data_IF_706301145683
#
_entry.id   IF_706301145683
#
_cell.length_a   1.000
_cell.length_b   1.000
_cell.length_c   1.000
_cell.angle_alpha   90.00
_cell.angle_beta   90.00
_cell.angle_gamma   90.00
#
_symmetry.space_group_name_H-M   'P 1'
#
loop_
_entity.id
_entity.type
_entity.pdbx_description
1 polymer ?
2 polymer ?
3 non-polymer ?
4 water ?
#
# COMPACT_ATOMS: atom_id res chain seq x y z
N UNK A 1 -6.53 13.13 -4.82
CA UNK A 1 -5.81 14.21 -4.20
C UNK A 1 -4.73 13.74 -3.25
N UNK A 2 -4.71 12.51 -2.68
CA UNK A 2 -3.52 12.12 -1.93
C UNK A 2 -2.84 10.92 -2.61
N UNK A 3 -1.61 11.10 -3.10
CA UNK A 3 -0.96 10.00 -3.73
C UNK A 3 0.24 9.65 -2.90
N UNK A 4 0.67 8.40 -3.06
CA UNK A 4 1.90 7.91 -2.45
C UNK A 4 2.69 7.17 -3.52
N UNK A 5 3.93 6.86 -3.23
CA UNK A 5 4.79 6.13 -4.13
C UNK A 5 5.39 4.92 -3.37
N UNK A 6 5.33 3.76 -3.99
CA UNK A 6 5.95 2.56 -3.47
C UNK A 6 7.49 2.63 -3.33
N UNK A 7 7.96 2.29 -2.13
CA UNK A 7 9.37 2.15 -1.84
C UNK A 7 9.94 0.76 -2.05
N UNK A 8 9.07 -0.24 -2.12
CA UNK A 8 9.37 -1.62 -2.21
C UNK A 8 8.26 -2.29 -2.98
N UNK A 9 8.53 -3.42 -3.65
CA UNK A 9 7.39 -4.22 -4.18
C UNK A 9 6.52 -4.69 -3.00
N UNK A 10 5.25 -4.95 -3.24
CA UNK A 10 4.36 -5.55 -2.24
C UNK A 10 3.47 -6.55 -2.96
N UNK A 11 3.37 -7.75 -2.46
CA UNK A 11 2.60 -8.72 -3.26
C UNK A 11 1.34 -9.23 -2.73
N UNK A 12 1.00 -8.74 -1.57
CA UNK A 12 -0.12 -9.11 -0.81
C UNK A 12 -0.02 -10.46 -0.19
N UNK A 13 -0.84 -10.66 0.82
CA UNK A 13 -1.10 -11.97 1.29
C UNK A 13 -2.54 -12.41 1.07
N UNK A 14 -3.47 -11.48 1.26
CA UNK A 14 -4.87 -11.71 1.11
C UNK A 14 -5.42 -11.16 -0.20
N UNK A 15 -6.49 -11.73 -0.75
CA UNK A 15 -7.14 -11.18 -1.94
C UNK A 15 -7.52 -9.68 -1.85
N UNK A 16 -7.79 -9.26 -0.64
CA UNK A 16 -8.20 -7.91 -0.36
C UNK A 16 -7.06 -6.88 -0.47
N UNK A 17 -5.85 -7.39 -0.46
CA UNK A 17 -4.67 -6.52 -0.57
C UNK A 17 -4.47 -6.08 -2.02
N UNK A 18 -3.78 -4.95 -2.21
CA UNK A 18 -3.48 -4.41 -3.51
C UNK A 18 -1.96 -4.58 -3.71
N UNK A 19 -1.57 -5.53 -4.58
CA UNK A 19 -0.14 -5.63 -4.89
C UNK A 19 0.38 -4.47 -5.68
N UNK A 20 1.68 -4.23 -5.63
CA UNK A 20 2.30 -3.15 -6.38
C UNK A 20 3.79 -3.40 -6.51
N UNK A 21 4.40 -2.63 -7.37
CA UNK A 21 5.87 -2.70 -7.65
C UNK A 21 6.52 -1.46 -7.14
N UNK A 22 7.76 -1.63 -6.69
CA UNK A 22 8.58 -0.48 -6.32
C UNK A 22 8.51 0.62 -7.39
N UNK A 23 8.29 1.85 -6.93
CA UNK A 23 8.11 3.00 -7.72
C UNK A 23 6.69 3.32 -8.20
N UNK A 24 5.78 2.42 -8.00
CA UNK A 24 4.37 2.61 -8.43
C UNK A 24 3.73 3.72 -7.59
N UNK A 25 2.82 4.44 -8.26
CA UNK A 25 2.11 5.55 -7.70
C UNK A 25 0.67 5.13 -7.42
N UNK A 26 0.18 5.39 -6.21
CA UNK A 26 -1.15 4.91 -5.76
C UNK A 26 -1.92 6.05 -5.20
N UNK A 27 -3.25 6.06 -5.38
CA UNK A 27 -4.14 7.09 -4.83
C UNK A 27 -4.78 6.50 -3.55
N UNK A 28 -4.74 7.25 -2.47
CA UNK A 28 -5.30 6.81 -1.19
C UNK A 28 -6.76 7.08 -1.22
N UNK A 29 -7.54 6.09 -0.85
CA UNK A 29 -8.99 6.22 -0.92
C UNK A 29 -9.65 6.16 0.48
N UNK A 30 -9.10 5.44 1.40
CA UNK A 30 -9.54 5.33 2.79
C UNK A 30 -8.44 5.00 3.77
N UNK A 31 -8.56 5.46 5.01
CA UNK A 31 -7.56 5.22 6.03
C UNK A 31 -8.22 4.59 7.27
N UNK A 32 -8.69 3.34 7.12
CA UNK A 32 -9.37 2.74 8.24
C UNK A 32 -8.54 2.40 9.47
N UNK A 33 -7.24 2.22 9.28
CA UNK A 33 -6.32 2.00 10.40
C UNK A 33 -5.02 2.65 10.07
N UNK A 34 -4.12 2.75 11.04
CA UNK A 34 -2.91 3.52 10.86
C UNK A 34 -1.97 2.90 9.88
N UNK A 35 -1.90 1.56 9.84
CA UNK A 35 -0.80 0.97 8.99
C UNK A 35 -1.24 0.34 7.73
N UNK A 36 -2.55 0.28 7.47
CA UNK A 36 -3.12 -0.33 6.33
C UNK A 36 -4.21 0.62 5.82
N UNK A 37 -4.01 1.05 4.59
CA UNK A 37 -4.94 1.96 3.88
C UNK A 37 -5.47 1.34 2.61
N UNK A 38 -6.65 1.81 2.20
CA UNK A 38 -7.23 1.40 0.89
C UNK A 38 -6.75 2.31 -0.18
N UNK A 39 -6.21 1.75 -1.24
CA UNK A 39 -5.66 2.58 -2.33
C UNK A 39 -6.12 2.07 -3.67
N UNK A 40 -5.84 2.91 -4.71
CA UNK A 40 -6.18 2.59 -6.08
C UNK A 40 -4.96 2.75 -6.95
N UNK A 41 -4.67 1.79 -7.83
CA UNK A 41 -3.52 1.85 -8.67
C UNK A 41 -3.89 2.50 -10.01
N UNK A 42 -2.93 2.64 -10.91
CA UNK A 42 -3.04 3.32 -12.20
C UNK A 42 -4.04 2.62 -13.10
N UNK A 43 -4.31 1.37 -12.80
CA UNK A 43 -5.28 0.58 -13.55
C UNK A 43 -6.69 0.63 -13.00
N UNK A 44 -6.82 1.24 -11.86
CA UNK A 44 -8.11 1.42 -11.25
C UNK A 44 -8.45 0.33 -10.28
N UNK A 45 -7.49 -0.51 -10.01
CA UNK A 45 -7.67 -1.57 -9.08
C UNK A 45 -7.56 -1.09 -7.66
N UNK A 46 -8.39 -1.61 -6.74
CA UNK A 46 -8.33 -1.15 -5.36
C UNK A 46 -8.00 -2.25 -4.33
N UNK A 47 -7.41 -1.87 -3.22
CA UNK A 47 -7.12 -2.84 -2.17
C UNK A 47 -6.23 -2.24 -1.13
N UNK A 48 -5.93 -3.05 -0.12
CA UNK A 48 -5.25 -2.58 1.06
C UNK A 48 -3.77 -2.64 0.79
N UNK A 49 -3.10 -1.62 1.32
CA UNK A 49 -1.65 -1.50 1.22
C UNK A 49 -1.03 -1.19 2.56
N UNK A 50 0.25 -1.60 2.75
CA UNK A 50 0.88 -1.35 3.97
C UNK A 50 1.63 -0.01 3.97
N UNK A 51 1.21 0.88 4.88
CA UNK A 51 1.73 2.25 4.87
C UNK A 51 3.29 2.37 4.92
N UNK A 52 3.93 1.46 5.68
CA UNK A 52 5.39 1.64 5.73
C UNK A 52 6.07 1.40 4.40
N UNK A 53 5.42 0.77 3.44
CA UNK A 53 6.00 0.50 2.13
C UNK A 53 5.93 1.68 1.21
N UNK A 54 5.28 2.80 1.61
CA UNK A 54 5.14 3.92 0.74
C UNK A 54 5.64 5.26 1.29
N UNK A 55 5.78 6.24 0.40
CA UNK A 55 6.12 7.63 0.78
C UNK A 55 5.11 8.56 0.14
N UNK A 56 4.91 9.72 0.72
CA UNK A 56 4.09 10.74 0.09
C UNK A 56 4.67 11.06 -1.30
N UNK A 57 3.79 11.18 -2.28
CA UNK A 57 4.17 11.49 -3.65
C UNK A 57 3.63 12.85 -4.06
N UNK A 58 4.55 13.74 -4.36
CA UNK A 58 4.29 15.12 -4.74
C UNK A 58 3.33 15.88 -3.77
C UNK B 1 23.09 -4.39 -3.19
N UNK B 2 23.64 -4.72 -2.03
CA UNK B 2 23.74 -3.90 -0.84
C UNK B 2 22.57 -2.94 -0.63
N UNK B 3 21.40 -3.52 -0.74
CA UNK B 3 20.16 -2.82 -0.57
C UNK B 3 19.45 -3.31 0.71
N UNK B 4 18.51 -2.52 1.20
CA UNK B 4 17.73 -2.83 2.35
C UNK B 4 16.63 -3.84 1.97
N UNK B 5 16.27 -4.70 2.99
CA UNK B 5 15.21 -5.63 2.68
C UNK B 5 13.81 -5.01 2.81
N UNK B 6 12.85 -5.76 2.16
CA UNK B 6 11.48 -5.27 2.35
C UNK B 6 11.16 -5.29 3.84
N UNK B 7 10.51 -4.15 4.24
CA UNK B 7 10.16 -4.09 5.65
C UNK B 7 9.20 -5.20 6.11
N UNK B 8 9.22 -5.44 7.39
CA UNK B 8 8.32 -6.39 7.99
C UNK B 8 6.92 -5.88 7.70
N UNK B 9 6.00 -6.73 7.26
CA UNK B 9 4.66 -6.22 7.00
C UNK B 9 4.05 -5.92 8.35
N UNK B 10 3.42 -4.69 8.40
CA UNK B 10 2.78 -4.40 9.68
C UNK B 10 1.58 -5.31 9.95
N UNK B 11 1.32 -5.67 11.19
CA UNK B 11 0.14 -6.49 11.41
C UNK B 11 -1.10 -5.70 11.14
N UNK B 12 -2.15 -6.38 10.71
CA UNK B 12 -3.41 -5.72 10.46
C UNK B 12 -4.24 -5.68 11.77
N UNK B 13 -4.81 -4.52 12.05
CA UNK B 13 -5.60 -4.40 13.24
C UNK B 13 -6.97 -5.01 13.05
N UNK B 14 -7.47 -4.79 11.85
CA UNK B 14 -8.75 -5.28 11.42
C UNK B 14 -8.71 -6.16 10.16
N UNK B 15 -9.82 -6.80 9.89
CA UNK B 15 -10.01 -7.57 8.65
C UNK B 15 -10.72 -6.89 7.35
N UNK B 16 -10.28 -7.00 6.12
CA UNK B 16 -10.80 -6.23 5.05
C UNK B 16 -11.27 -7.12 3.91
N UNK B 17 -11.68 -6.56 2.76
X LIG C 1 -6.11 8.38 -8.73
X LIG C 1 -7.27 8.89 -9.41
X LIG C 1 -5.71 7.01 -9.22
X LIG C 1 -4.65 6.33 -8.51
X LIG C 1 -3.79 5.60 -9.30
X LIG C 1 -2.35 6.13 -9.30
X LIG C 1 -1.49 5.69 -10.31
X LIG D 1 0.46 14.12 -8.56
X LIG D 1 0.21 12.75 -8.50
X LIG D 1 0.46 12.09 -9.82
X LIG D 1 -0.33 10.95 -9.90
#
# INVERSE_FOLDING_TARGET
AEYVRALFDFNGNDEEDLPFKKGDILRIRDKPEEQWWNAEDSEGKRGMIPVPYVEKYR
XDNSPPPALPKKRQSYX
PEG C1 O1 C2 O2 C3 C4 O4
PEG O2 C3 C4 O4
#
